data_IF_744816025266
#
_entry.id   IF_744816025266
#
_cell.length_a   1.000
_cell.length_b   1.000
_cell.length_c   1.000
_cell.angle_alpha   90.00
_cell.angle_beta   90.00
_cell.angle_gamma   90.00
#
_symmetry.space_group_name_H-M   'P 1'
#
loop_
_entity.id
_entity.type
_entity.pdbx_description
1 polymer ?
#
# COMPACT_ATOMS: atom_id res chain seq x y z
N UNK A 1 -9.81 21.91 -9.76
CA UNK A 1 -9.07 21.03 -10.72
C UNK A 1 -9.72 20.08 -10.73
N UNK A 2 -9.71 19.77 -12.12
CA UNK A 2 -9.98 17.71 -12.58
C UNK A 2 -9.43 16.69 -11.51
N UNK A 3 -9.87 15.79 -10.71
CA UNK A 3 -9.22 14.81 -10.06
C UNK A 3 -8.29 14.06 -10.98
N UNK A 4 -7.39 13.48 -9.94
CA UNK A 4 -6.11 12.84 -10.58
C UNK A 4 -5.67 11.39 -10.64
N UNK A 5 -5.59 10.83 -11.22
CA UNK A 5 -4.49 9.50 -10.23
C UNK A 5 -3.05 9.02 -10.89
N UNK A 6 -2.32 9.35 -10.66
CA UNK A 6 -0.80 9.04 -11.20
C UNK A 6 -0.06 7.87 -10.61
N UNK A 7 0.06 6.47 -11.34
CA UNK A 7 1.37 5.59 -10.62
C UNK A 7 2.82 5.57 -10.91
N UNK A 8 2.89 5.22 -9.97
CA UNK A 8 4.42 5.81 -9.69
C UNK A 8 5.58 3.81 -9.73
N UNK A 9 4.42 3.18 -9.65
CA UNK A 9 5.23 1.81 -9.38
C UNK A 9 4.51 0.75 -8.39
N UNK A 10 4.55 -0.58 -8.63
CA UNK A 10 3.77 -1.47 -7.50
C UNK A 10 2.45 -1.14 -6.74
N UNK A 11 2.25 -0.13 -5.84
CA UNK A 11 1.05 0.24 -4.97
C UNK A 11 1.27 1.68 -4.85
N UNK A 12 2.21 2.57 -4.99
CA UNK A 12 2.20 3.80 -5.09
C UNK A 12 1.86 4.30 -6.18
N UNK A 13 0.78 5.38 -5.70
CA UNK A 13 0.04 6.22 -6.13
C UNK A 13 -0.34 7.35 -5.50
N UNK A 14 -0.62 8.82 -6.59
CA UNK A 14 -0.61 9.97 -6.27
C UNK A 14 -2.06 10.48 -6.76
N UNK A 15 -3.19 10.41 -5.26
CA UNK A 15 -4.22 10.97 -5.96
C UNK A 15 -4.14 12.76 -5.80
N UNK A 16 -4.88 13.18 -6.79
CA UNK A 16 -5.43 14.80 -6.86
C UNK A 16 -7.03 14.91 -6.39
N UNK A 17 -7.62 15.24 -5.76
CA UNK A 17 -9.06 15.55 -5.83
C UNK A 17 -9.45 16.42 -4.84
N UNK A 18 -10.39 17.27 -4.96
CA UNK A 18 -11.05 18.58 -3.81
C UNK A 18 -9.97 19.15 -3.29
N UNK A 19 -8.95 19.33 -3.84
CA UNK A 19 -8.09 20.29 -3.54
C UNK A 19 -6.78 19.89 -2.63
N UNK A 20 -7.12 18.83 -2.42
CA UNK A 20 -5.82 17.58 -1.82
C UNK A 20 -4.81 16.94 -2.72
N UNK A 21 -3.74 16.89 -2.12
CA UNK A 21 -2.83 16.07 -2.57
C UNK A 21 -2.48 14.60 -1.43
N UNK A 22 -2.72 13.23 -2.51
CA UNK A 22 -2.67 12.11 -1.28
C UNK A 22 -1.88 11.24 -2.00
N UNK A 23 -1.11 10.56 -1.14
CA UNK A 23 -0.17 9.43 -1.41
C UNK A 23 -0.87 8.12 -0.81
N UNK A 24 -1.02 7.12 -1.99
CA UNK A 24 -1.06 5.71 -1.55
C UNK A 24 -0.12 4.87 -1.61
N UNK A 25 1.23 4.43 -0.33
CA UNK A 25 2.21 3.84 -0.40
C UNK A 25 2.99 4.96 -0.47
N UNK A 26 4.32 5.06 -0.44
CA UNK A 26 5.82 5.81 -1.15
C UNK A 26 6.85 5.26 -1.39
N UNK A 27 6.95 3.75 -2.13
CA UNK A 27 7.66 3.52 -2.33
C UNK A 27 8.61 3.94 -3.70
N UNK A 28 8.95 5.13 -3.59
CA UNK A 28 9.24 5.92 -4.76
C UNK A 28 11.17 5.54 -5.14
N UNK A 29 11.60 4.93 -3.85
CA UNK A 29 12.87 4.81 -3.96
C UNK A 29 13.05 3.39 -3.70
N UNK A 30 13.67 2.82 -5.16
CA UNK A 30 13.47 1.48 -5.31
C UNK A 30 15.08 0.73 -5.69
N UNK A 31 14.89 -0.80 -5.25
CA UNK A 31 16.55 -1.56 -6.38
C UNK A 31 16.40 -0.65 -7.52
N UNK A 32 18.29 0.33 -7.66
CA UNK A 32 18.77 0.47 -8.61
C UNK A 32 18.29 -0.38 -10.63
N UNK A 33 17.72 -1.22 -10.46
CA UNK A 33 18.02 -2.10 -11.44
C UNK A 33 16.24 -1.88 -12.03
N UNK A 34 15.68 -1.39 -11.10
CA UNK A 34 14.08 -1.10 -11.52
C UNK A 34 13.68 0.09 -12.05
N UNK A 35 12.58 0.35 -13.02
CA UNK A 35 12.40 1.83 -12.82
C UNK A 35 12.08 3.23 -11.95
N UNK A 36 12.68 3.70 -11.79
CA UNK A 36 11.82 5.30 -11.28
C UNK A 36 11.84 5.85 -11.63
N UNK A 37 9.92 6.08 -11.50
CA UNK A 37 9.97 7.13 -12.10
C UNK A 37 9.52 8.63 -11.72
N UNK A 38 9.61 8.68 -10.35
CA UNK A 38 9.88 9.94 -9.34
C UNK A 38 10.90 10.19 -8.58
N UNK A 39 11.82 10.88 -8.48
CA UNK A 39 13.31 10.94 -6.95
C UNK A 39 11.79 11.94 -6.00
N UNK A 40 12.40 11.20 -4.61
CA UNK A 40 11.48 11.62 -3.80
C UNK A 40 12.03 12.98 -3.60
N UNK A 41 13.21 13.12 -4.00
CA UNK A 41 13.14 14.86 -3.31
C UNK A 41 12.68 16.00 -3.85
N UNK A 42 11.73 15.07 -5.63
CA UNK A 42 11.01 16.14 -6.73
C UNK A 42 9.60 16.19 -5.63
N UNK A 43 9.16 15.59 -4.42
CA UNK A 43 7.99 15.61 -3.71
C UNK A 43 7.95 16.68 -3.28
N UNK A 44 7.22 17.69 -3.93
CA UNK A 44 7.17 19.17 -3.14
C UNK A 44 5.14 19.46 -2.57
N UNK A 45 4.32 18.51 -2.86
CA UNK A 45 2.96 18.70 -2.37
C UNK A 45 2.66 17.10 -1.48
N UNK A 46 2.20 17.18 -0.67
CA UNK A 46 1.62 15.84 0.18
C UNK A 46 0.34 16.41 1.12
N UNK A 47 -0.74 16.44 1.48
CA UNK A 47 -1.82 16.60 2.10
C UNK A 47 -1.51 15.69 3.28
N UNK A 48 -1.51 14.35 2.50
CA UNK A 48 -2.02 12.89 3.51
C UNK A 48 -1.07 11.83 2.61
N UNK A 49 -0.91 11.14 3.59
CA UNK A 49 -0.18 9.76 3.22
C UNK A 49 -0.54 8.84 3.72
N UNK A 50 -1.35 7.57 2.96
CA UNK A 50 -1.84 6.48 3.40
C UNK A 50 -1.09 5.22 3.19
N UNK A 51 -0.51 4.41 4.23
CA UNK A 51 0.30 3.36 3.92
C UNK A 51 -0.65 2.34 4.17
N UNK A 52 -0.68 1.42 3.86
CA UNK A 52 -1.37 -0.11 3.29
C UNK A 52 -0.71 -1.07 4.46
N UNK A 53 0.31 -1.32 4.47
CA UNK A 53 1.28 -1.72 5.73
C UNK A 53 2.85 -1.38 5.23
N UNK A 54 3.23 -1.88 6.88
CA UNK A 54 4.28 -1.87 7.45
C UNK A 54 5.82 -2.33 6.14
N UNK A 55 5.42 -3.04 4.63
CA UNK A 55 6.25 -3.63 4.10
C UNK A 55 7.29 -2.98 2.75
N UNK A 56 8.70 -3.54 2.94
CA UNK A 56 9.34 -2.58 2.28
C UNK A 56 9.00 -1.88 0.71
N UNK A 57 8.23 -2.71 0.40
CA UNK A 57 8.06 -2.54 -1.20
C UNK A 57 6.68 -1.35 -1.43
N UNK A 58 6.29 -0.65 0.17
CA UNK A 58 5.19 -0.09 0.73
C UNK A 58 5.49 1.42 1.13
N UNK A 59 6.00 1.32 2.61
CA UNK A 59 6.02 2.28 3.74
C UNK A 59 7.29 3.01 3.54
N UNK A 60 8.72 2.79 2.97
CA UNK A 60 10.07 3.71 2.87
C UNK A 60 9.40 5.23 1.95
N UNK A 61 9.98 5.73 2.52
CA UNK A 61 10.40 7.27 2.35
C UNK A 61 8.73 8.35 2.89
N UNK A 62 8.00 7.37 3.77
CA UNK A 62 6.80 8.15 4.13
C UNK A 62 7.25 9.16 5.14
N UNK A 63 8.31 8.85 5.83
CA UNK A 63 8.87 10.31 6.65
C UNK A 63 9.53 11.04 6.05
N UNK A 64 10.22 11.08 5.09
CA UNK A 64 11.04 11.92 4.35
C UNK A 64 9.59 13.05 3.72
N UNK A 65 8.47 12.52 3.13
CA UNK A 65 7.55 13.30 2.94
C UNK A 65 7.14 13.57 3.12
N UNK A 66 6.62 13.35 4.78
CA UNK A 66 6.11 13.68 5.56
C UNK A 66 6.45 15.00 6.00
N UNK A 67 7.34 14.86 6.96
CA UNK A 67 8.75 15.83 7.21
C UNK A 67 9.02 17.05 6.48
N UNK A 68 8.83 16.70 5.19
CA UNK A 68 9.01 17.64 3.93
C UNK A 68 7.71 18.18 4.00
N UNK A 69 6.54 17.79 3.54
CA UNK A 69 5.66 18.74 3.52
C UNK A 69 4.49 18.74 4.53
N UNK A 70 4.60 18.76 5.67
CA UNK A 70 3.69 18.39 7.02
C UNK A 70 2.21 17.67 6.51
N UNK A 71 2.43 16.81 5.58
CA UNK A 71 1.40 15.63 5.20
C UNK A 71 1.33 14.78 7.12
N UNK A 72 -0.34 14.47 6.65
CA UNK A 72 -0.48 13.87 7.98
C UNK A 72 -0.49 11.86 7.02
N UNK A 73 0.06 11.74 8.08
CA UNK A 73 0.28 10.06 8.11
C UNK A 73 -0.47 8.97 8.41
N UNK A 74 -1.34 8.81 7.60
CA UNK A 74 -2.56 7.07 7.94
C UNK A 74 -2.23 5.83 7.69
N UNK A 75 -1.96 4.97 8.91
CA UNK A 75 -1.18 3.56 8.68
C UNK A 75 -1.80 2.43 9.48
N UNK A 76 -0.96 1.59 9.73
CA UNK A 76 -1.67 0.92 10.92
C UNK A 76 -0.33 1.43 11.81
N UNK A 77 -0.39 0.74 13.65
CA UNK A 77 -0.27 0.67 14.56
C UNK A 77 1.90 0.47 14.05
N UNK A 78 1.66 -0.86 13.31
CA UNK A 78 3.60 -0.86 13.82
C UNK A 78 4.36 0.16 12.54
N UNK A 79 3.57 0.58 11.02
CA UNK A 79 4.47 1.67 10.21
C UNK A 79 3.87 2.85 11.25
N UNK A 80 3.52 3.45 11.69
CA UNK A 80 3.33 4.77 12.57
C UNK A 80 4.44 4.54 13.96
N UNK A 81 4.70 3.29 14.80
CA UNK A 81 5.84 3.28 15.52
C UNK A 81 7.23 3.39 14.94
N UNK A 82 7.11 3.11 14.10
CA UNK A 82 8.30 3.26 12.81
C UNK A 82 8.73 4.65 12.60
N UNK A 83 7.75 5.49 11.62
CA UNK A 83 7.58 6.80 11.23
C UNK A 83 8.28 7.48 12.64
N UNK A 84 7.87 7.16 13.75
CA UNK A 84 7.83 8.10 15.51
C UNK A 84 8.83 8.01 15.85
N UNK A 85 9.34 6.53 15.80
CA UNK A 85 11.24 6.58 15.79
C UNK A 85 12.08 7.14 15.19
N UNK A 86 11.44 7.25 13.49
CA UNK A 86 12.32 8.25 12.74
C UNK A 86 12.03 9.64 13.11
N UNK A 87 11.40 9.94 14.33
CA UNK A 87 11.28 11.74 14.51
C UNK A 87 9.92 12.38 13.42
N UNK A 88 9.04 11.41 12.78
CA UNK A 88 8.09 12.37 12.43
C UNK A 88 7.32 12.93 13.09
N UNK A 89 6.75 13.91 13.02
CA UNK A 89 6.05 14.55 14.22
C UNK A 89 4.30 14.31 14.97
N UNK A 90 4.28 13.68 15.96
CA UNK A 90 3.14 13.17 16.52
C UNK A 90 1.89 13.08 15.83
N UNK A 91 1.77 15.33 15.65
CA UNK A 91 0.68 15.73 14.97
C UNK A 91 0.23 15.26 13.20
N UNK A 92 1.56 14.44 13.05
CA UNK A 92 1.39 14.05 11.89
C UNK A 92 1.10 12.15 11.29
N UNK A 93 1.26 11.94 12.55
CA UNK A 93 1.10 10.23 12.55
C UNK A 93 -0.74 9.78 13.58
N UNK A 94 -1.06 9.06 12.47
CA UNK A 94 -2.58 8.99 12.86
C UNK A 94 -2.47 7.85 12.44
N UNK A 95 -2.94 6.74 13.45
CA UNK A 95 -2.75 5.19 13.95
C UNK A 95 -4.29 4.75 13.71
N UNK A 96 -4.21 3.65 12.90
CA UNK A 96 -5.76 3.28 12.37
C UNK A 96 -5.89 1.70 12.47
N UNK A 97 -6.72 1.23 12.62
CA UNK A 97 -6.76 -0.60 12.42
C UNK A 97 -7.92 -0.98 11.79
N UNK A 98 -8.87 -0.77 11.09
CA UNK A 98 -9.62 -0.99 9.95
C UNK A 98 -10.85 -0.55 10.74
N UNK A 99 -11.85 0.46 10.76
CA UNK A 99 -12.94 1.22 11.19
C UNK A 99 -13.48 2.34 11.19
N UNK A 100 -12.42 3.09 11.32
CA UNK A 100 -12.53 4.62 11.37
C UNK A 100 -13.03 5.58 10.08
N UNK A 101 -14.02 6.14 10.02
CA UNK A 101 -14.62 7.25 8.87
C UNK A 101 -13.85 8.69 9.23
N UNK A 102 -12.48 8.82 8.17
CA UNK A 102 -11.49 10.30 8.55
C UNK A 102 -12.11 10.99 7.76
N UNK A 103 -12.78 12.38 8.08
CA UNK A 103 -12.67 13.40 7.54
C UNK A 103 -11.03 14.19 7.26
N UNK A 104 -10.79 14.56 5.72
CA UNK A 104 -9.98 15.16 5.53
C UNK A 104 -10.28 16.37 4.86
N UNK A 105 -9.47 17.44 5.38
CA UNK A 105 -9.04 18.63 5.03
C UNK A 105 -8.24 19.29 4.57
N UNK A 106 -8.17 21.09 4.18
CA UNK A 106 -7.50 21.60 3.48
C UNK A 106 -6.47 21.91 4.60
N UNK A 107 -5.15 21.70 3.93
CA UNK A 107 -4.01 22.11 5.14
C UNK A 107 -4.04 23.87 5.65
N UNK A 108 -5.31 24.37 5.02
CA UNK A 108 -5.55 25.61 5.04
C UNK A 108 -6.47 25.54 6.34
N UNK A 109 -7.02 24.91 6.69
CA UNK A 109 -8.16 24.68 7.54
C UNK A 109 -7.53 24.32 8.71
N UNK A 110 -6.60 22.67 8.65
CA UNK A 110 -6.49 22.75 9.48
C UNK A 110 -5.08 23.59 10.70
N UNK A 111 -4.69 24.43 9.85
CA UNK A 111 -4.07 25.82 10.20
C UNK A 111 -4.49 26.34 11.00
N UNK A 112 -6.34 26.17 10.34
CA UNK A 112 -7.04 27.69 10.60
C UNK A 112 -7.54 27.31 12.21
N UNK A 113 -8.02 26.12 11.99
CA UNK A 113 -7.87 25.13 13.42
C UNK A 113 -7.06 25.32 14.67
N UNK A 114 -5.58 24.77 14.13
CA UNK A 114 -5.03 24.75 15.24
C UNK A 114 -4.90 26.57 15.95
N UNK A 115 -5.13 27.39 15.02
CA UNK A 115 -5.21 28.93 15.96
C UNK A 115 -6.79 29.37 16.48
N UNK A 116 -7.53 28.17 16.34
CA UNK A 116 -9.06 28.50 17.19
C UNK A 116 -9.47 29.26 16.34
N UNK A 117 -9.50 29.90 14.69
CA UNK A 117 -9.88 30.59 13.79
C UNK A 117 -11.80 30.23 13.12
N UNK A 118 -11.16 28.96 13.14
CA UNK A 118 -12.66 28.04 12.62
C UNK A 118 -13.09 26.91 14.02
N UNK A 119 -14.46 26.80 13.98
CA UNK A 119 -14.95 25.42 14.46
C UNK A 119 -14.61 24.57 14.84
N UNK A 120 -14.22 23.90 16.23
CA UNK A 120 -12.99 22.78 15.87
C UNK A 120 -13.60 21.75 16.64
N UNK A 121 -13.55 19.99 16.11
CA UNK A 121 -14.38 19.59 16.63
C UNK A 121 -14.23 18.65 18.09
N UNK A 122 -15.31 18.57 18.95
CA UNK A 122 -15.29 18.33 20.05
C UNK A 122 -14.01 17.16 20.19
N UNK A 123 -13.38 17.38 21.53
CA UNK A 123 -12.15 16.28 21.67
C UNK A 123 -11.93 16.59 23.24
N UNK A 124 -11.06 16.15 23.94
CA UNK A 124 -10.60 15.73 25.31
C UNK A 124 -9.98 17.28 25.45
N UNK A 125 -9.92 17.58 26.82
CA UNK A 125 -8.80 18.73 27.34
C UNK A 125 -7.61 18.58 26.71
N UNK A 126 -6.77 19.59 26.18
CA UNK A 126 -5.59 19.31 25.56
C UNK A 126 -5.35 18.94 24.94
N UNK A 127 -6.39 17.97 23.22
CA UNK A 127 -6.34 17.99 22.15
C UNK A 127 -5.88 19.03 21.41
N UNK A 128 -5.19 18.79 20.50
CA UNK A 128 -5.23 19.72 19.12
C UNK A 128 -6.51 20.31 18.60
N UNK A 129 -6.62 21.07 18.53
CA UNK A 129 -7.73 21.87 17.13
C UNK A 129 -8.20 21.16 15.71
N UNK A 130 -8.77 19.88 15.74
CA UNK A 130 -9.08 19.37 14.69
C UNK A 130 -10.28 20.35 13.97
N UNK A 131 -10.22 20.19 12.51
CA UNK A 131 -11.44 21.18 11.79
C UNK A 131 -12.80 20.63 12.26
N UNK A 132 -13.58 20.97 12.63
CA UNK A 132 -14.96 20.53 12.53
C UNK A 132 -15.37 20.32 11.38
N UNK A 133 -16.16 18.48 11.34
CA UNK A 133 -16.33 17.88 10.06
C UNK A 133 -16.94 18.79 9.28
N UNK A 134 -17.81 19.46 9.39
CA UNK A 134 -18.39 20.15 8.12
C UNK A 134 -17.45 20.83 7.46
N UNK A 135 -16.10 21.67 7.72
CA UNK A 135 -15.27 21.58 6.73
C UNK A 135 -14.12 20.32 6.33
N UNK A 136 -15.16 19.49 6.07
CA UNK A 136 -14.16 18.32 5.67
C UNK A 136 -14.31 18.37 3.73
N UNK A 137 -12.97 18.38 3.07
CA UNK A 137 -13.42 18.18 1.99
C UNK A 137 -14.08 16.98 1.15
N UNK A 138 -13.25 16.05 1.84
CA UNK A 138 -14.32 14.44 1.66
C UNK A 138 -13.67 13.25 3.29
N UNK A 139 -14.49 12.49 3.06
CA UNK A 139 -14.41 11.42 4.30
C UNK A 139 -13.58 10.38 3.13
N UNK A 140 -12.61 9.39 4.16
CA UNK A 140 -12.19 8.16 3.74
C UNK A 140 -12.67 7.06 4.82
N UNK A 141 -13.27 5.51 4.61
CA UNK A 141 -13.64 4.97 5.50
C UNK A 141 -12.36 3.62 5.54
N UNK A 142 -11.90 3.55 6.56
CA UNK A 142 -10.60 2.03 6.74
C UNK A 142 -11.27 1.30 6.61
N UNK A 143 -10.23 0.03 6.45
CA UNK A 143 -10.96 -1.07 6.27
C UNK A 143 -9.75 -2.31 6.47
N UNK A 144 -10.04 -3.30 7.57
CA UNK A 144 -9.01 -4.33 7.50
C UNK A 144 -9.00 -5.10 5.94
N UNK A 145 -7.87 -5.52 5.66
CA UNK A 145 -7.55 -6.48 4.43
C UNK A 145 -6.50 -7.35 5.14
N UNK A 146 -5.90 -7.55 3.88
CA UNK A 146 -4.98 -9.20 3.79
C UNK A 146 -3.66 -8.89 2.84
N UNK A 147 -2.78 -9.47 3.20
CA UNK A 147 -1.53 -9.63 2.57
C UNK A 147 -1.76 -10.95 1.28
N UNK A 148 -1.20 -11.30 0.70
CA UNK A 148 -1.63 -12.27 -0.30
C UNK A 148 -0.61 -13.62 0.16
N UNK A 149 -0.72 -14.83 -0.20
CA UNK A 149 0.12 -15.70 0.06
C UNK A 149 1.49 -16.02 -1.03
N UNK A 150 2.80 -16.00 -1.28
CA UNK A 150 3.61 -15.66 -1.82
C UNK A 150 3.49 -17.74 -2.74
N UNK A 151 2.80 -17.64 -4.05
CA UNK A 151 2.86 -19.06 -4.12
C UNK A 151 4.61 -19.55 -4.55
N UNK A 152 4.75 -20.91 -4.39
CA UNK A 152 5.68 -21.26 -4.84
C UNK A 152 6.41 -22.08 -3.36
N UNK A 153 8.23 -22.29 -3.61
CA UNK A 153 9.08 -22.50 -3.09
C UNK A 153 9.73 -20.94 -2.62
N UNK A 154 9.75 -20.37 -1.32
CA UNK A 154 10.91 -19.64 -0.93
C UNK A 154 12.02 -19.23 -1.58
N UNK A 155 12.65 -20.43 -1.28
CA UNK A 155 13.68 -20.37 -2.16
C UNK A 155 13.75 -20.71 -4.28
N UNK A 156 12.71 -20.64 -4.56
CA UNK A 156 13.22 -20.37 -5.67
C UNK A 156 11.82 -19.83 -6.34
N UNK A 157 11.35 -18.61 -6.01
CA UNK A 157 10.29 -17.90 -6.57
C UNK A 157 10.00 -18.29 -8.50
N UNK A 158 9.02 -18.40 -8.65
CA UNK A 158 8.61 -18.46 -10.43
C UNK A 158 9.10 -17.46 -10.69
N UNK A 159 9.77 -17.34 -12.11
CA UNK A 159 10.04 -16.33 -13.33
C UNK A 159 8.77 -15.08 -13.73
N UNK A 160 7.54 -16.03 -13.67
CA UNK A 160 6.20 -15.44 -14.33
C UNK A 160 5.20 -16.08 -12.76
N UNK A 161 4.80 -15.13 -12.36
CA UNK A 161 3.20 -15.37 -12.18
C UNK A 161 2.53 -15.72 -12.49
N UNK A 162 2.00 -16.49 -12.77
CA UNK A 162 0.44 -16.34 -13.77
C UNK A 162 -0.54 -16.37 -13.13
N UNK A 163 -1.61 -15.51 -13.72
CA UNK A 163 -2.85 -15.32 -12.97
C UNK A 163 -3.79 -16.29 -13.18
N UNK A 164 -3.65 -17.13 -14.14
CA UNK A 164 -4.60 -18.05 -14.76
C UNK A 164 -4.43 -19.57 -13.83
N UNK A 165 -2.69 -19.91 -13.05
CA UNK A 165 -2.52 -21.07 -12.17
C UNK A 165 -3.33 -20.54 -11.22
N UNK A 166 -3.96 -22.20 -11.22
CA UNK A 166 -4.59 -22.16 -10.07
C UNK A 166 -4.19 -23.62 -8.98
N UNK A 167 -4.08 -22.75 -7.49
CA UNK A 167 -3.66 -23.30 -6.54
C UNK A 167 -4.97 -23.81 -5.66
N UNK A 168 -4.53 -25.22 -4.94
CA UNK A 168 -6.06 -25.70 -4.62
C UNK A 168 -4.79 -26.12 -3.19
N UNK A 169 -5.87 -26.63 -2.19
CA UNK A 169 -5.48 -27.08 -1.04
C UNK A 169 -5.02 -26.01 0.02
N UNK A 170 -4.92 -26.09 1.19
CA UNK A 170 -3.48 -25.82 2.09
C UNK A 170 -2.24 -25.96 2.20
N UNK A 171 -1.35 -25.47 2.40
CA UNK A 171 0.12 -26.89 2.66
C UNK A 171 -0.01 -27.08 3.92
N UNK A 172 -0.91 -26.79 4.93
CA UNK A 172 -1.04 -26.97 6.20
C UNK A 172 -2.41 -26.73 6.46
N UNK A 173 -3.21 -26.94 7.80
CA UNK A 173 -4.56 -26.59 8.29
C UNK A 173 -4.10 -24.89 9.31
N UNK A 174 -2.91 -24.43 9.16
CA UNK A 174 -2.18 -23.92 10.27
C UNK A 174 -1.85 -22.73 9.06
N UNK A 175 -1.85 -23.05 7.92
CA UNK A 175 -1.38 -21.77 7.04
C UNK A 175 -2.05 -20.19 6.97
N UNK A 176 -1.45 -19.25 7.27
CA UNK A 176 -1.92 -18.03 7.48
C UNK A 176 -0.47 -16.82 7.45
N UNK A 177 -1.21 -15.72 7.73
CA UNK A 177 -0.53 -14.42 7.58
C UNK A 177 0.59 -14.33 8.26
N UNK A 178 0.75 -15.56 9.45
CA UNK A 178 2.04 -15.85 10.19
C UNK A 178 3.46 -16.02 9.01
N UNK A 179 2.78 -17.22 8.16
CA UNK A 179 3.76 -17.54 7.02
C UNK A 179 4.53 -16.49 5.93
N UNK A 180 3.57 -15.12 6.07
CA UNK A 180 4.04 -14.02 5.24
C UNK A 180 5.30 -13.78 6.36
N UNK A 181 4.75 -13.51 7.06
CA UNK A 181 5.89 -12.82 8.34
C UNK A 181 6.78 -13.20 8.42
N UNK A 182 7.44 -14.69 8.58
CA UNK A 182 8.01 -15.70 8.85
C UNK A 182 8.92 -15.85 7.16
N UNK A 183 8.21 -15.73 6.51
CA UNK A 183 8.68 -15.45 5.02
C UNK A 183 10.03 -14.14 4.41
N UNK A 184 9.00 -13.06 5.29
CA UNK A 184 9.80 -12.09 4.98
C UNK A 184 11.09 -11.36 6.22
N UNK A 185 11.20 -12.37 7.36
CA UNK A 185 11.88 -11.81 8.37
C UNK A 185 13.35 -13.03 8.22
N UNK A 186 12.73 -14.09 7.52
CA UNK A 186 13.70 -15.13 7.67
C UNK A 186 14.31 -15.79 6.22
N UNK A 187 13.72 -15.18 5.13
CA UNK A 187 13.60 -15.51 3.60
C UNK A 187 14.02 -14.33 2.93
N UNK A 188 13.25 -13.27 2.63
CA UNK A 188 13.64 -12.22 2.09
C UNK A 188 14.42 -11.11 2.36
N UNK A 189 14.46 -10.64 3.92
CA UNK A 189 14.91 -9.67 4.27
C UNK A 189 16.33 -10.36 4.92
N UNK A 190 16.34 -11.88 4.39
CA UNK A 190 18.16 -12.39 4.68
C UNK A 190 18.88 -12.71 3.50
N UNK A 191 17.82 -12.32 2.34
CA UNK A 191 18.75 -12.71 0.69
C UNK A 191 20.37 -12.58 0.86
N UNK A 192 20.86 -11.50 1.19
CA UNK A 192 22.16 -11.22 1.79
C UNK A 192 23.19 -12.08 2.40
N UNK A 193 22.68 -12.75 3.41
CA UNK A 193 22.99 -14.04 4.29
C UNK A 193 22.64 -15.19 3.52
N UNK A 194 21.91 -15.44 2.70
CA UNK A 194 21.05 -16.62 1.79
C UNK A 194 21.81 -17.38 0.88
N UNK A 195 22.30 -16.16 0.11
CA UNK A 195 22.30 -16.22 -1.53
C UNK A 195 24.15 -15.70 -1.71
N UNK A 196 24.57 -16.74 -1.82
CA UNK A 196 26.60 -17.11 -2.11
C UNK A 196 26.32 -15.73 -2.88
N UNK A 197 27.77 -15.12 -2.73
CA UNK A 197 27.96 -13.68 -3.98
C UNK A 197 28.09 -14.21 -5.26
N UNK A 198 28.74 -15.41 -5.63
CA UNK A 198 28.18 -16.01 -7.28
C UNK A 198 27.67 -16.36 -7.63
N UNK A 199 26.20 -16.48 -6.75
CA UNK A 199 24.53 -16.43 -7.38
C UNK A 199 24.00 -14.97 -7.09
N UNK A 200 24.90 -14.24 -7.17
CA UNK A 200 23.83 -12.85 -6.99
C UNK A 200 24.19 -12.21 -8.54
N UNK A 201 23.03 -12.35 -9.75
CA UNK A 201 22.96 -11.28 -10.57
C UNK A 201 23.02 -9.92 -10.10
N UNK A 202 22.97 -8.96 -11.16
CA UNK A 202 23.01 -7.67 -11.04
C UNK A 202 21.46 -7.36 -9.98
N UNK A 203 20.29 -7.93 -10.63
CA UNK A 203 19.15 -7.52 -9.57
C UNK A 203 18.82 -7.95 -8.57
N UNK A 204 19.49 -9.48 -7.70
CA UNK A 204 19.21 -9.62 -6.59
C UNK A 204 20.41 -9.29 -6.01
N UNK A 205 21.42 -8.82 -6.10
CA UNK A 205 22.68 -8.07 -5.57
C UNK A 205 21.72 -6.29 -5.56
N UNK A 206 21.04 -5.64 -6.37
CA UNK A 206 20.12 -4.35 -6.01
C UNK A 206 18.95 -4.64 -5.14
N UNK A 207 18.80 -5.96 -5.06
CA UNK A 207 17.45 -5.81 -3.81
C UNK A 207 18.41 -6.23 -2.96
N UNK A 208 19.13 -6.57 -2.41
CA UNK A 208 19.55 -7.02 -1.31
C UNK A 208 20.42 -5.35 -0.59
N UNK A 209 21.19 -4.68 -1.40
CA UNK A 209 21.81 -3.51 -1.69
C UNK A 209 20.58 -2.58 -0.93
N UNK A 210 19.35 -2.61 -1.42
CA UNK A 210 17.98 -1.91 -0.92
C UNK A 210 17.54 -2.38 0.45
N UNK A 211 17.44 -3.74 0.70
CA UNK A 211 17.11 -4.28 1.90
C UNK A 211 18.22 -4.39 3.44
N UNK A 212 19.20 -3.52 3.18
CA UNK A 212 20.44 -3.49 3.68
C UNK A 212 20.23 -2.54 4.38
N UNK A 213 20.10 -1.54 3.21
CA UNK A 213 20.00 -0.35 4.01
C UNK A 213 18.78 0.49 4.32
N UNK A 214 18.50 -0.25 5.77
CA UNK A 214 17.94 0.02 6.82
C UNK A 214 17.88 1.69 7.34
N UNK A 215 19.17 2.45 7.53
CA UNK A 215 18.75 3.54 7.43
C UNK A 215 18.07 4.61 6.65
N UNK A 216 18.14 4.39 5.77
CA UNK A 216 17.55 4.83 4.54
C UNK A 216 15.88 4.53 3.98
N UNK A 217 16.16 3.23 3.94
CA UNK A 217 14.43 2.32 3.82
C UNK A 217 14.12 1.99 4.88
N UNK A 218 12.94 2.72 5.53
CA UNK A 218 12.13 2.25 7.06
C UNK A 218 10.94 1.36 6.38
N UNK A 219 11.46 0.44 7.05
CA UNK A 219 10.15 -0.77 7.09
C UNK A 219 10.17 -2.14 7.97
N UNK A 220 9.16 -2.74 8.15
CA UNK A 220 9.16 -4.10 9.20
C UNK A 220 9.36 -5.31 8.06
N UNK A 221 9.47 -6.34 9.07
CA UNK A 221 9.18 -8.03 8.35
C UNK A 221 7.73 -8.28 8.78
N UNK A 222 7.14 -7.43 9.46
CA UNK A 222 5.59 -7.75 10.32
C UNK A 222 4.93 -6.79 9.43
N UNK A 223 3.68 -6.86 8.59
CA UNK A 223 3.17 -6.15 8.01
C UNK A 223 1.97 -5.50 9.27
N UNK A 224 1.93 -5.60 10.12
CA UNK A 224 1.45 -5.00 11.02
C UNK A 224 -0.07 -5.39 10.99
N UNK A 225 -0.70 -5.83 9.90
CA UNK A 225 -1.85 -6.05 9.72
C UNK A 225 -2.54 -5.14 8.28
N UNK A 226 -2.83 -5.24 7.10
CA UNK A 226 -3.00 -4.80 5.63
C UNK A 226 -4.32 -3.59 5.70
N UNK A 227 -3.75 -2.93 5.53
CA UNK A 227 -5.31 -1.99 5.39
C UNK A 227 -6.00 -1.40 4.02
N UNK A 228 -7.19 -1.43 3.75
CA UNK A 228 -7.86 -1.00 2.47
C UNK A 228 -8.61 0.35 2.62
N UNK A 229 -8.45 1.26 1.80
CA UNK A 229 -9.31 2.58 2.02
C UNK A 229 -10.10 3.00 0.93
N UNK A 230 -11.54 3.31 1.40
CA UNK A 230 -12.56 3.93 0.20
C UNK A 230 -12.65 5.16 0.35
N UNK A 231 -12.26 6.22 -0.22
CA UNK A 231 -12.06 7.64 -0.94
C UNK A 231 -13.56 7.82 -1.15
N UNK A 232 -14.17 8.80 -0.33
CA UNK A 232 -15.63 8.62 -0.64
C UNK A 232 -15.77 10.45 -0.86
N UNK A 233 -15.32 10.91 -2.29
CA UNK A 233 -14.59 12.53 -2.71
C UNK A 233 -15.89 13.06 -2.75
N UNK A 234 -16.87 12.39 -3.40
CA UNK A 234 -18.19 13.28 -4.04
C UNK A 234 -19.00 12.28 -3.77
N UNK A 235 -20.55 12.25 -3.87
CA UNK A 235 -21.65 11.18 -3.92
C UNK A 235 -21.48 10.36 -5.40
N UNK A 236 -21.31 10.55 -6.13
CA UNK A 236 -21.24 10.40 -7.16
C UNK A 236 -19.28 9.69 -7.81
N UNK A 237 -18.56 9.89 -7.07
CA UNK A 237 -17.28 9.83 -6.61
C UNK A 237 -16.25 9.19 -5.63
N UNK A 238 -16.40 7.82 -5.97
CA UNK A 238 -15.86 6.96 -5.01
C UNK A 238 -14.91 6.09 -5.24
N UNK A 239 -13.47 6.09 -4.99
CA UNK A 239 -12.24 5.69 -5.17
C UNK A 239 -11.99 4.29 -3.88
N UNK A 240 -12.31 3.14 -4.17
CA UNK A 240 -11.38 1.73 -3.41
C UNK A 240 -10.38 1.47 -3.63
N UNK A 241 -9.28 1.59 -2.32
CA UNK A 241 -7.88 0.97 -3.03
C UNK A 241 -7.56 -0.12 -1.94
N UNK A 242 -6.99 -1.14 -2.54
CA UNK A 242 -6.58 -2.53 -1.69
C UNK A 242 -5.08 -2.87 -2.42
N UNK A 243 -3.80 -2.51 -1.50
CA UNK A 243 -2.49 -2.79 -1.69
C UNK A 243 -2.38 -4.07 -2.31
N UNK A 244 -3.03 -5.55 -1.60
CA UNK A 244 -2.63 -7.08 -2.19
C UNK A 244 -3.65 -7.52 -2.14
N UNK A 245 -3.38 -8.50 -2.70
CA UNK A 245 -4.76 -9.75 -3.13
C UNK A 245 -4.94 -10.45 -2.18
N UNK A 246 -5.60 -9.57 -1.50
CA UNK A 246 -6.22 -10.08 0.01
C UNK A 246 -7.81 -9.53 0.64
N UNK A 247 -8.49 -10.24 1.07
CA UNK A 247 -10.12 -9.47 1.74
C UNK A 247 -10.55 -10.00 2.88
N UNK A 248 -11.21 -9.92 3.79
CA UNK A 248 -12.30 -10.37 4.16
C UNK A 248 -13.72 -10.22 3.64
N UNK A 249 -14.76 -11.35 3.34
CA UNK A 249 -15.04 -11.52 2.50
C UNK A 249 -16.73 -10.54 2.80
N UNK A 250 -17.25 -10.61 3.94
CA UNK A 250 -17.76 -9.38 4.73
C UNK A 250 -17.80 -8.43 4.59
N UNK A 251 -16.51 -8.11 5.20
CA UNK A 251 -15.76 -6.21 4.82
C UNK A 251 -16.34 -5.93 3.34
N UNK A 252 -15.84 -7.02 2.65
CA UNK A 252 -15.89 -6.08 0.87
C UNK A 252 -17.62 -6.26 0.44
N UNK A 253 -17.58 -7.79 0.88
CA UNK A 253 -19.41 -7.61 0.52
C UNK A 253 -20.54 -6.27 1.07
N UNK A 254 -20.43 -6.21 2.18
CA UNK A 254 -20.93 -5.40 3.24
C UNK A 254 -20.50 -3.68 3.46
N UNK A 255 -19.05 -3.34 2.68
CA UNK A 255 -18.56 -1.40 2.52
C UNK A 255 -19.71 -1.02 2.09
N UNK A 256 -20.13 -0.43 2.60
CA UNK A 256 -21.09 1.21 1.65
C UNK A 256 -20.42 2.18 1.89
N UNK A 257 -20.54 3.28 0.66
CA UNK A 257 -20.89 3.24 -0.23
C UNK A 257 -19.84 2.15 -1.31
N UNK A 258 -20.35 1.41 -2.30
CA UNK A 258 -19.67 0.83 -3.04
C UNK A 258 -18.77 2.04 -4.26
N UNK A 259 -17.57 1.61 -4.23
CA UNK A 259 -16.75 2.15 -5.21
C UNK A 259 -16.71 2.33 -6.79
N UNK A 260 -16.89 3.55 -7.25
CA UNK A 260 -16.75 4.14 -8.52
C UNK A 260 -15.66 3.20 -8.99
N UNK A 261 -14.44 3.69 -8.54
CA UNK A 261 -13.52 3.24 -9.33
C UNK A 261 -12.83 2.69 -8.11
N UNK A 262 -11.92 1.21 -8.83
CA UNK A 262 -11.55 0.42 -7.73
C UNK A 262 -9.77 0.24 -7.88
N UNK A 263 -8.55 0.13 -7.20
CA UNK A 263 -7.65 0.16 -7.36
C UNK A 263 -7.13 -0.90 -6.81
N UNK A 264 -6.64 -2.41 -7.38
CA UNK A 264 -6.79 -3.73 -6.74
C UNK A 264 -5.25 -4.45 -7.17
N UNK A 265 -4.47 -4.61 -6.39
CA UNK A 265 -3.18 -5.57 -6.19
C UNK A 265 -3.62 -6.85 -7.29
N UNK A 266 -2.93 -7.18 -7.89
CA UNK A 266 -2.75 -8.71 -8.77
C UNK A 266 -1.41 -9.28 -8.96
N UNK A 267 -1.04 -9.23 -7.86
CA UNK A 267 0.18 -10.47 -7.31
C UNK A 267 0.13 -11.31 -6.19
N UNK A 268 0.53 -12.71 -6.15
CA UNK A 268 0.80 -13.47 -5.20
C UNK A 268 -0.80 -14.89 -5.64
N UNK A 269 -0.91 -15.53 -4.79
CA UNK A 269 -2.63 -16.50 -4.15
C UNK A 269 -3.27 -16.06 -3.31
N UNK A 270 -4.02 -15.38 -3.84
CA UNK A 270 -5.42 -14.71 -3.13
C UNK A 270 -5.36 -15.40 -1.52
N UNK A 271 -5.41 -14.40 -0.74
CA UNK A 271 -6.08 -14.61 0.82
C UNK A 271 -7.46 -14.15 1.15
N UNK A 272 -8.29 -14.70 1.68
CA UNK A 272 -9.52 -15.23 1.82
C UNK A 272 -9.93 -15.42 3.37
N UNK A 273 -10.00 -14.12 4.08
CA UNK A 273 -11.11 -14.66 5.39
C UNK A 273 -9.46 -15.49 5.90
N UNK A 274 -8.47 -15.05 5.84
CA UNK A 274 -6.88 -15.33 6.64
C UNK A 274 -6.61 -16.50 5.32
N UNK A 275 -7.61 -17.40 4.55
CA UNK A 275 -7.06 -18.64 4.08
C UNK A 275 -6.45 -18.72 2.74
N UNK A 276 -5.62 -19.40 2.39
CA UNK A 276 -5.54 -19.06 0.81
C UNK A 276 -6.58 -19.51 -0.38
N UNK A 277 -6.91 -19.13 -0.66
CA UNK A 277 -8.23 -19.25 -1.59
C UNK A 277 -7.50 -20.08 -2.80
N UNK A 278 -8.72 -20.93 -3.14
CA UNK A 278 -8.39 -22.23 -3.77
C UNK A 278 -9.03 -21.75 -5.00
N UNK A 279 -8.36 -21.55 -5.99
CA UNK A 279 -8.20 -20.96 -7.68
C UNK A 279 -7.41 -20.20 -7.64
N UNK A 280 -7.27 -19.28 -9.08
CA UNK A 280 -6.74 -18.93 -9.32
C UNK A 280 -6.80 -16.81 -9.06
N UNK A 281 -5.49 -16.31 -8.68
CA UNK A 281 -5.65 -14.96 -9.13
C UNK A 281 -6.88 -14.22 -10.08
N UNK A 282 -6.99 -14.85 -10.93
CA UNK A 282 -8.04 -14.34 -11.83
C UNK A 282 -9.36 -14.76 -11.22
N UNK A 283 -9.69 -15.66 -10.97
CA UNK A 283 -10.91 -16.09 -10.37
C UNK A 283 -11.42 -15.68 -8.87
N UNK A 284 -10.76 -15.33 -8.44
CA UNK A 284 -10.84 -14.21 -7.10
C UNK A 284 -10.66 -12.58 -7.22
N UNK A 285 -9.86 -12.21 -8.04
CA UNK A 285 -10.04 -10.53 -8.57
C UNK A 285 -11.95 -10.63 -9.24
N UNK A 286 -12.10 -11.57 -10.12
CA UNK A 286 -13.59 -11.37 -10.49
C UNK A 286 -14.43 -11.32 -9.59
N UNK A 287 -14.57 -12.69 -8.38
CA UNK A 287 -15.11 -12.34 -7.04
C UNK A 287 -15.19 -10.97 -6.34
N UNK A 288 -13.56 -10.46 -6.37
CA UNK A 288 -13.94 -9.13 -5.33
C UNK A 288 -14.67 -7.86 -6.35
N UNK A 289 -14.19 -7.84 -7.37
CA UNK A 289 -15.12 -6.93 -8.40
C UNK A 289 -16.34 -7.11 -8.20
N UNK A 290 -17.58 -8.26 -8.20
CA UNK A 290 -18.63 -8.67 -8.08
C UNK A 290 -18.91 -8.49 -7.07
N UNK A 291 -18.19 -8.82 -5.51
CA UNK A 291 -18.82 -8.25 -4.05
C UNK A 291 -18.58 -6.54 -3.87
N UNK A 292 -17.74 -5.98 -5.06
CA UNK A 292 -18.18 -4.35 -5.03
C UNK A 292 -18.55 -3.90 -6.02
N UNK A 293 -19.58 -4.46 -6.33
CA UNK A 293 -20.88 -4.40 -7.63
C UNK A 293 -20.48 -3.35 -8.70
N UNK A 294 -19.11 -4.38 -9.05
CA UNK A 294 -18.53 -3.56 -10.20
C UNK A 294 -18.70 -2.50 -10.78
N UNK A 295 -17.92 -2.04 -10.05
CA UNK A 295 -16.67 -0.62 -10.58
C UNK A 295 -16.89 -0.37 -11.82
N UNK A 296 -17.18 1.16 -12.40
CA UNK A 296 -16.80 1.53 -13.69
C UNK A 296 -15.21 1.21 -14.04
N UNK A 297 -14.64 1.46 -13.04
CA UNK A 297 -13.38 1.24 -13.61
C UNK A 297 -12.49 0.96 -12.49
N UNK A 298 -11.15 -0.57 -12.93
CA UNK A 298 -10.27 -1.05 -12.06
C UNK A 298 -9.33 -0.57 -12.85
N UNK A 299 -8.26 -0.31 -11.97
CA UNK A 299 -6.59 0.28 -12.12
C UNK A 299 -6.27 -0.91 -11.41
N UNK A 300 -5.23 -1.52 -12.11
CA UNK A 300 -4.23 -2.74 -11.49
C UNK A 300 -3.00 -2.35 -10.99
N UNK A 301 -3.20 -3.13 -9.45
CA UNK A 301 -1.49 -2.80 -8.43
C UNK A 301 -0.83 -3.94 -8.54
N UNK A 302 -0.05 -3.73 -8.60
CA UNK A 302 1.19 -4.37 -8.45
C UNK A 302 1.75 -5.37 -9.21
N UNK A 303 1.77 -4.76 -10.73
CA UNK A 303 1.75 -5.26 -12.27
C UNK A 303 3.17 -5.02 -12.84
N UNK A 304 3.66 -4.21 -12.30
CA UNK A 304 5.31 -3.64 -12.37
C UNK A 304 6.53 -4.91 -12.52
N UNK A 305 7.44 -4.80 -13.23
CA UNK A 305 8.43 -5.40 -13.23
C UNK A 305 9.60 -5.26 -11.79
N UNK A 306 9.63 -6.60 -11.08
CA UNK A 306 10.12 -6.92 -9.57
C UNK A 306 11.45 -7.25 -9.53
N UNK A 307 11.79 -8.01 -10.46
CA UNK A 307 13.33 -7.73 -10.48
C UNK A 307 14.22 -8.39 -11.72
N UNK A 308 15.30 -7.67 -12.03
CA UNK A 308 15.59 -6.93 -13.61
C UNK A 308 15.88 -8.79 -13.94
N UNK A 309 15.69 -9.73 -14.06
CA UNK A 309 16.42 -11.01 -14.66
C UNK A 309 16.79 -10.63 -15.98
N UNK A 310 18.05 -10.15 -16.18
CA UNK A 310 19.08 -10.19 -17.57
C UNK A 310 18.73 -10.65 -18.44
N UNK A 311 18.02 -11.87 -18.69
CA UNK A 311 18.03 -12.93 -19.87
C UNK A 311 16.74 -12.36 -20.68
N UNK A 312 16.14 -11.12 -20.11
CA UNK A 312 15.61 -10.52 -21.48
C UNK A 312 15.60 -9.37 -21.78
N UNK A 313 16.99 -8.54 -21.39
CA UNK A 313 16.90 -7.35 -21.43
C UNK A 313 18.22 -7.70 -23.10
N UNK A 314 18.56 -9.10 -23.51
CA UNK A 314 18.80 -8.87 -24.71
C UNK A 314 18.18 -8.99 -26.03
N UNK A 315 16.55 -9.32 -25.94
CA UNK A 315 15.46 -10.03 -26.83
C UNK A 315 13.98 -9.46 -26.55
N UNK A 316 13.59 -8.28 -25.92
CA UNK A 316 12.50 -7.73 -26.42
C UNK A 316 12.20 -6.68 -25.83
N UNK A 317 11.76 -6.21 -27.36
CA UNK A 317 11.13 -4.73 -27.17
C UNK A 317 9.25 -4.61 -26.72
N UNK A 318 9.54 -5.67 -25.05
CA UNK A 318 7.98 -5.22 -25.01
C UNK A 318 8.16 -5.54 -23.28
N UNK A 319 7.23 -4.44 -22.29
CA UNK A 319 7.62 -4.77 -20.82
C UNK A 319 6.95 -6.19 -20.18
N UNK A 320 7.41 -6.55 -19.37
CA UNK A 320 6.71 -7.34 -18.16
C UNK A 320 5.70 -7.26 -18.33
N UNK A 321 4.44 -7.76 -18.57
CA UNK A 321 3.16 -7.31 -18.34
C UNK A 321 2.40 -8.69 -17.51
N UNK A 322 1.89 -8.65 -16.13
CA UNK A 322 1.17 -9.49 -16.01
C UNK A 322 -0.33 -10.48 -16.68
N UNK A 323 0.16 -11.19 -17.40
CA UNK A 323 -0.69 -11.76 -18.59
C UNK A 323 -1.76 -12.88 -17.73
#
# INVERSE_FOLDING_TARGET
MAATIEWFGTTTYRLKAAGLVIWLDTWLERPSVLPKYLNIDDVEEADYIFISHAHYDHMPGADLIAKKTGAIVIANGEAINILRNAKVPEEQLMPVAGGERIPLFLKADRDRAAAGAIEIAPGPPGAPGRPHGRFAAFQVHVWPSLHCFMPGDFGHPPDTVDTRTEYTGEASPYTCTLDITIGMKYGLLRMGDLIPKEHRDPGIQSTIDYLDDKERHLFSHFDGGQLSFNFLISPDKTIFWNAHMGAYEGVIKDMEPKPDVAILALAGRANLDGRPYNGSAAQFIVKMINWLKQPKSVIWCLHDERYANRRRLANMKRPMIYR
#
